data_IF_912366788714
#
_entry.id   IF_912366788714
#
_cell.length_a   1.000
_cell.length_b   1.000
_cell.length_c   1.000
_cell.angle_alpha   90.00
_cell.angle_beta   90.00
_cell.angle_gamma   90.00
#
_symmetry.space_group_name_H-M   'P 1'
#
loop_
_entity.id
_entity.type
_entity.pdbx_description
1 polymer ?
#
# COMPACT_ATOMS: atom_id res chain seq x y z
N UNK A 1 -13.99 19.03 7.92
CA UNK A 1 -13.98 17.45 8.59
C UNK A 1 -14.11 15.99 7.75
N UNK A 2 -13.61 15.31 7.60
CA UNK A 2 -13.84 14.15 7.34
C UNK A 2 -14.13 12.89 8.35
N UNK A 3 -14.98 11.99 8.08
CA UNK A 3 -15.59 11.48 8.79
C UNK A 3 -15.07 10.35 9.12
N UNK A 4 -14.17 9.86 10.26
CA UNK A 4 -13.83 8.53 10.56
C UNK A 4 -15.24 7.20 10.37
N UNK A 5 -14.79 5.71 9.84
CA UNK A 5 -15.13 4.92 9.30
C UNK A 5 -16.13 4.86 8.10
N UNK A 6 -16.23 6.18 7.16
CA UNK A 6 -16.60 6.38 5.83
C UNK A 6 -15.80 5.83 4.89
N UNK A 7 -14.77 4.91 5.02
CA UNK A 7 -13.67 4.39 4.15
C UNK A 7 -14.24 3.39 3.67
N UNK A 8 -14.42 2.90 2.04
CA UNK A 8 -14.77 2.06 1.40
C UNK A 8 -13.83 0.84 2.05
N UNK A 9 -14.60 -0.41 1.81
CA UNK A 9 -13.65 -1.54 2.68
C UNK A 9 -12.66 -1.73 1.35
N UNK A 10 -10.99 -1.42 1.73
CA UNK A 10 -10.12 -1.53 0.56
C UNK A 10 -10.79 -3.24 0.04
N UNK A 11 -10.57 -3.36 -1.08
CA UNK A 11 -10.23 -4.68 -2.13
C UNK A 11 -9.41 -5.52 -1.48
N UNK A 12 -9.80 -6.34 -0.62
CA UNK A 12 -8.80 -7.65 -0.45
C UNK A 12 -8.21 -7.73 -1.82
N UNK A 13 -7.07 -7.47 -2.28
CA UNK A 13 -6.18 -8.31 -2.80
C UNK A 13 -6.22 -9.35 -2.78
N UNK A 14 -7.17 -10.06 -3.50
CA UNK A 14 -6.83 -11.47 -2.95
C UNK A 14 -5.95 -11.97 -4.28
N UNK A 15 -4.75 -12.65 -3.84
CA UNK A 15 -3.88 -13.67 -4.21
C UNK A 15 -4.39 -14.81 -4.72
N UNK A 16 -5.13 -15.04 -5.61
CA UNK A 16 -5.51 -16.11 -6.85
C UNK A 16 -4.71 -16.49 -7.82
N UNK A 17 -4.37 -17.56 -8.06
CA UNK A 17 -3.56 -18.27 -8.74
C UNK A 17 -3.61 -17.75 -10.29
N UNK A 18 -5.09 -17.24 -10.73
CA UNK A 18 -5.28 -16.40 -11.91
C UNK A 18 -4.31 -15.17 -11.58
N UNK A 19 -4.31 -14.49 -10.61
CA UNK A 19 -3.70 -12.94 -10.54
C UNK A 19 -2.24 -13.33 -10.18
N UNK A 20 -1.60 -14.52 -10.41
CA UNK A 20 0.12 -14.77 -10.25
C UNK A 20 0.20 -15.04 -11.55
N UNK A 21 -0.30 -15.89 -12.02
CA UNK A 21 -0.28 -15.93 -13.82
C UNK A 21 0.03 -14.54 -14.54
N UNK A 22 -1.07 -13.52 -14.47
CA UNK A 22 -1.53 -12.73 -15.07
C UNK A 22 -0.38 -12.02 -14.07
N UNK A 23 0.45 -11.57 -13.70
CA UNK A 23 1.35 -10.88 -13.22
C UNK A 23 2.79 -11.55 -13.67
N UNK A 24 3.27 -12.56 -13.77
CA UNK A 24 4.35 -13.44 -13.96
C UNK A 24 4.39 -12.80 -15.97
N UNK A 25 2.64 -12.65 -16.37
CA UNK A 25 2.90 -12.85 -17.71
C UNK A 25 3.03 -11.15 -18.04
N UNK A 26 2.88 -10.41 -17.24
CA UNK A 26 3.31 -8.68 -17.21
C UNK A 26 5.08 -8.81 -17.28
N UNK A 27 5.35 -9.10 -15.82
CA UNK A 27 6.64 -8.95 -15.89
C UNK A 27 7.45 -9.41 -16.73
N UNK A 28 7.21 -10.85 -17.22
CA UNK A 28 8.09 -11.36 -18.31
C UNK A 28 8.00 -10.46 -19.89
N UNK A 29 6.62 -9.45 -19.92
CA UNK A 29 6.72 -8.85 -21.28
C UNK A 29 7.30 -7.80 -20.99
N UNK A 30 7.13 -7.26 -19.50
CA UNK A 30 7.97 -5.86 -19.40
C UNK A 30 9.94 -6.39 -19.33
N UNK A 31 9.87 -6.85 -18.74
CA UNK A 31 11.29 -7.48 -18.84
C UNK A 31 11.90 -7.60 -20.26
N UNK A 32 11.12 -8.15 -21.18
CA UNK A 32 11.16 -8.03 -22.78
C UNK A 32 11.17 -6.43 -23.71
N UNK A 33 10.56 -5.71 -23.29
CA UNK A 33 10.21 -4.53 -23.92
C UNK A 33 11.48 -3.37 -22.66
N UNK A 34 12.12 -4.00 -21.85
CA UNK A 34 13.02 -3.15 -20.70
C UNK A 34 14.20 -3.20 -21.21
N UNK A 35 14.54 -4.42 -22.00
CA UNK A 35 15.86 -5.54 -21.30
C UNK A 35 16.43 -5.27 -20.26
N UNK A 36 15.49 -5.51 -18.69
CA UNK A 36 15.49 -5.75 -17.55
C UNK A 36 15.30 -7.47 -17.12
N UNK A 37 16.37 -7.62 -16.05
CA UNK A 37 16.08 -9.17 -15.59
C UNK A 37 14.73 -9.17 -15.02
N UNK A 38 13.74 -9.96 -15.28
CA UNK A 38 12.85 -10.27 -14.51
C UNK A 38 12.90 -10.31 -12.74
N UNK A 39 14.35 -10.94 -12.58
CA UNK A 39 14.81 -10.82 -11.27
C UNK A 39 14.71 -9.12 -10.77
N UNK A 40 15.23 -8.45 -11.06
CA UNK A 40 15.21 -7.26 -10.96
C UNK A 40 13.86 -6.49 -10.74
N UNK A 41 13.18 -7.10 -11.90
CA UNK A 41 11.86 -6.23 -11.85
C UNK A 41 10.68 -6.70 -10.61
N UNK A 42 10.97 -7.94 -9.98
CA UNK A 42 10.73 -8.52 -8.89
C UNK A 42 11.24 -7.42 -7.48
N UNK A 43 12.21 -7.33 -7.72
CA UNK A 43 12.72 -6.59 -6.46
C UNK A 43 12.77 -4.89 -6.90
N UNK A 44 12.37 -4.46 -7.93
CA UNK A 44 11.54 -3.48 -7.77
C UNK A 44 9.91 -3.48 -7.51
N UNK A 45 9.62 -4.35 -7.74
CA UNK A 45 8.16 -4.66 -7.21
C UNK A 45 8.02 -4.70 -5.67
N UNK A 46 8.86 -5.52 -5.23
CA UNK A 46 8.49 -5.57 -3.41
C UNK A 46 9.22 -4.30 -3.25
N UNK A 47 9.99 -3.78 -3.44
CA UNK A 47 10.53 -2.55 -3.12
C UNK A 47 9.17 -0.92 -3.22
N UNK A 48 8.15 -1.26 -3.81
CA UNK A 48 7.40 -0.36 -4.17
C UNK A 48 6.46 -0.75 -3.42
N UNK A 49 6.15 -1.82 -3.02
CA UNK A 49 5.29 -2.58 -1.88
C UNK A 49 5.46 -2.10 -1.02
N UNK A 50 6.89 -2.30 -0.68
CA UNK A 50 7.27 -1.83 1.19
C UNK A 50 7.11 -0.24 0.84
N UNK A 51 7.74 0.65 0.08
CA UNK A 51 6.56 1.80 -0.23
C UNK A 51 5.86 2.65 -0.13
N UNK A 52 5.05 1.80 -0.60
CA UNK A 52 3.39 1.58 0.05
C UNK A 52 2.92 1.45 1.12
N UNK A 53 3.79 0.56 1.60
CA UNK A 53 3.30 0.29 2.98
C UNK A 53 3.66 0.97 4.00
N UNK A 54 5.16 1.73 4.28
CA UNK A 54 5.66 2.85 4.74
C UNK A 54 4.48 3.94 4.75
N UNK A 55 4.25 4.87 3.34
CA UNK A 55 2.83 5.24 3.43
C UNK A 55 1.83 5.72 4.32
N UNK A 56 1.21 4.16 4.28
CA UNK A 56 0.11 3.57 4.37
C UNK A 56 0.51 3.90 6.79
N UNK A 57 1.35 3.44 6.94
CA UNK A 57 2.16 3.75 8.04
C UNK A 57 2.18 4.88 8.73
N UNK A 58 3.00 5.94 7.57
CA UNK A 58 2.96 7.18 8.21
C UNK A 58 1.50 7.81 8.22
N UNK A 59 0.53 7.81 7.06
CA UNK A 59 -0.60 8.40 7.00
C UNK A 59 -1.49 8.28 8.67
N UNK A 60 -1.47 6.71 9.05
CA UNK A 60 -1.86 5.88 9.97
C UNK A 60 -0.94 6.34 11.30
N UNK A 61 0.16 6.37 11.66
CA UNK A 61 0.61 7.42 12.45
C UNK A 61 0.03 9.16 12.73
N UNK A 62 -0.50 9.56 11.80
CA UNK A 62 -0.85 10.93 11.63
C UNK A 62 -1.73 11.18 11.80
N UNK A 63 -3.05 10.53 11.68
CA UNK A 63 -4.45 10.40 12.17
C UNK A 63 -4.62 9.85 13.83
N UNK A 64 -3.38 8.75 14.36
CA UNK A 64 -3.25 8.28 15.64
C UNK A 64 -3.04 9.79 16.16
N UNK A 65 -2.10 10.51 15.91
CA UNK A 65 -1.10 11.58 16.66
C UNK A 65 -2.47 13.05 16.81
N UNK A 66 -3.39 13.29 15.57
CA UNK A 66 -4.14 13.90 15.47
C UNK A 66 -5.47 13.78 16.63
N UNK A 67 -5.51 12.35 16.68
CA UNK A 67 -7.08 11.73 17.93
C UNK A 67 -6.49 11.87 18.75
N UNK A 68 -5.03 11.44 19.48
CA UNK A 68 -4.48 11.46 20.84
C UNK A 68 -4.74 13.18 20.88
N UNK A 69 -4.24 14.29 19.92
CA UNK A 69 -4.16 15.44 20.20
C UNK A 69 -5.22 15.86 20.94
N UNK A 70 -6.81 15.71 20.26
CA UNK A 70 -8.49 15.51 20.21
C UNK A 70 -8.91 15.38 21.51
N UNK A 71 -7.98 14.17 21.76
CA UNK A 71 -8.38 13.60 23.64
C UNK A 71 -7.80 14.58 24.31
N UNK A 72 -6.28 14.87 23.83
CA UNK A 72 -5.87 15.68 25.58
C UNK A 72 -6.76 17.26 25.56
N UNK A 73 -7.39 17.86 24.07
CA UNK A 73 -7.56 18.93 24.53
C UNK A 73 -9.37 18.83 25.56
N UNK A 74 -9.31 17.61 24.99
CA UNK A 74 -11.47 17.31 25.88
C UNK A 74 -10.88 17.05 27.51
N UNK A 75 -9.73 16.66 27.89
CA UNK A 75 -9.20 15.95 29.11
C UNK A 75 -8.67 17.36 29.38
N UNK A 76 -8.49 18.37 28.94
CA UNK A 76 -8.06 19.42 30.05
C UNK A 76 -8.96 20.42 30.16
N UNK A 77 -10.19 20.30 29.75
CA UNK A 77 -11.36 21.10 30.23
C UNK A 77 -12.07 20.42 31.32
#
# INVERSE_FOLDING_TARGET
MGTLGNQPCRSRYEFDDFNLANRAEALTKLAKETDVSVDTLIKLEIAMQLNRLNSILIENGDKMDENLAGIGEILQK
#
